data_IF_108653988102
#
_entry.id   IF_108653988102
#
_cell.length_a   1.000
_cell.length_b   1.000
_cell.length_c   1.000
_cell.angle_alpha   90.00
_cell.angle_beta   90.00
_cell.angle_gamma   90.00
#
_symmetry.space_group_name_H-M   'P 1'
#
loop_
_entity.id
_entity.type
_entity.pdbx_description
1 polymer ?
#
# COMPACT_ATOMS: atom_id res chain seq x y z
N UNK A 1 65.53 -7.93 24.48
CA UNK A 1 64.62 -8.73 24.46
C UNK A 1 63.13 -7.88 23.47
N UNK A 2 62.50 -9.07 22.41
CA UNK A 2 61.62 -8.52 21.35
C UNK A 2 60.82 -8.59 22.25
N UNK A 3 59.73 -7.76 22.27
CA UNK A 3 58.49 -8.71 23.09
C UNK A 3 57.78 -8.36 21.42
N UNK A 4 56.36 -9.05 20.96
CA UNK A 4 56.07 -8.84 19.36
C UNK A 4 54.61 -8.22 19.63
N UNK A 5 54.64 -7.27 19.43
CA UNK A 5 53.18 -6.47 19.23
C UNK A 5 51.67 -7.26 18.85
N UNK A 6 50.90 -7.33 19.59
CA UNK A 6 49.57 -7.86 19.39
C UNK A 6 48.90 -7.15 17.89
N UNK A 7 48.32 -8.28 16.54
CA UNK A 7 47.75 -7.19 16.02
C UNK A 7 45.96 -6.66 16.61
N UNK A 8 45.90 -5.74 17.10
CA UNK A 8 44.33 -5.40 17.32
C UNK A 8 43.69 -5.45 16.06
N UNK A 9 42.83 -6.24 16.47
CA UNK A 9 41.29 -7.10 15.18
C UNK A 9 40.75 -5.98 14.87
N UNK A 10 40.98 -5.31 13.35
CA UNK A 10 39.96 -4.20 13.05
C UNK A 10 38.67 -5.03 13.18
N UNK A 11 37.94 -4.48 13.85
CA UNK A 11 36.44 -4.38 13.79
C UNK A 11 35.64 -3.56 12.92
N UNK A 12 35.60 -4.21 11.44
CA UNK A 12 35.41 -3.79 10.17
C UNK A 12 33.32 -3.77 10.89
N UNK A 13 33.12 -3.18 11.76
CA UNK A 13 31.89 -2.85 12.08
C UNK A 13 30.74 -2.07 10.74
N UNK A 14 30.75 -2.49 9.46
CA UNK A 14 29.79 -3.10 8.42
C UNK A 14 28.18 -2.15 8.66
N UNK A 15 28.71 -1.02 8.40
CA UNK A 15 27.70 0.02 7.82
C UNK A 15 26.46 0.03 6.46
N UNK A 16 27.33 -0.81 5.58
CA UNK A 16 26.43 -1.97 4.76
C UNK A 16 25.42 -2.63 4.95
N UNK A 17 25.93 -3.66 6.19
CA UNK A 17 24.82 -4.67 6.30
C UNK A 17 23.61 -4.31 6.36
N UNK A 18 23.41 -2.93 7.59
CA UNK A 18 22.18 -1.91 7.64
C UNK A 18 21.45 -1.80 6.81
N UNK A 19 22.04 -1.05 5.64
CA UNK A 19 21.27 -0.20 4.55
C UNK A 19 21.43 -1.73 3.54
N UNK A 20 22.02 -2.89 3.26
CA UNK A 20 21.85 -3.92 2.58
C UNK A 20 20.20 -4.16 3.22
N UNK A 21 20.09 -4.69 4.29
CA UNK A 21 18.87 -4.94 4.69
C UNK A 21 17.74 -4.12 5.31
N UNK A 22 17.80 -3.08 5.02
CA UNK A 22 16.84 -2.01 4.98
C UNK A 22 15.97 -1.96 3.34
N UNK A 23 17.55 -1.99 2.49
CA UNK A 23 16.93 -2.14 0.96
C UNK A 23 16.35 -3.63 0.44
N UNK A 24 16.68 -4.66 1.14
CA UNK A 24 16.07 -5.71 1.03
C UNK A 24 14.83 -5.70 1.34
N UNK A 25 14.78 -5.34 2.91
CA UNK A 25 13.39 -5.28 3.25
C UNK A 25 12.41 -4.51 2.75
N UNK A 26 12.72 -3.72 1.56
CA UNK A 26 12.01 -3.03 0.75
C UNK A 26 11.82 -3.73 -0.62
N UNK A 27 12.72 -4.24 -1.36
CA UNK A 27 12.30 -4.88 -2.20
C UNK A 27 12.04 -6.24 -1.66
N UNK A 28 11.59 -6.57 -0.51
CA UNK A 28 10.86 -8.16 -0.61
C UNK A 28 9.26 -7.29 0.23
N UNK A 29 9.26 -6.29 0.53
CA UNK A 29 7.68 -5.64 0.65
C UNK A 29 7.15 -5.08 -1.04
N UNK A 30 8.02 -4.87 -2.26
CA UNK A 30 7.70 -4.62 -3.48
C UNK A 30 7.54 -6.19 -3.77
N UNK A 31 7.83 -6.78 -3.63
CA UNK A 31 7.80 -8.47 -4.51
C UNK A 31 6.71 -8.80 -3.82
N UNK A 32 6.58 -9.25 -1.76
CA UNK A 32 5.54 -9.59 -1.39
C UNK A 32 4.01 -8.67 -1.76
N UNK A 33 4.01 -7.87 -2.05
CA UNK A 33 2.77 -6.51 -2.80
C UNK A 33 2.67 -7.22 -3.95
N UNK A 34 3.61 -7.12 -4.64
CA UNK A 34 3.25 -7.55 -6.07
C UNK A 34 2.94 -9.17 -6.41
N UNK A 35 3.27 -10.03 -5.66
CA UNK A 35 2.93 -11.72 -5.31
C UNK A 35 1.49 -11.39 -5.12
N UNK A 36 0.99 -10.73 -4.16
CA UNK A 36 -0.55 -10.67 -3.45
C UNK A 36 -1.56 -10.30 -4.77
N UNK A 37 -0.90 -9.57 -5.66
CA UNK A 37 -1.66 -9.22 -6.85
C UNK A 37 -1.94 -10.41 -7.67
N UNK A 38 -1.00 -10.84 -8.04
CA UNK A 38 -1.27 -12.11 -9.04
C UNK A 38 -1.65 -13.13 -8.72
N UNK A 39 -2.18 -13.92 -7.61
CA UNK A 39 -2.84 -14.78 -7.06
C UNK A 39 -4.69 -15.16 -6.62
N UNK A 40 -4.94 -13.75 -7.18
CA UNK A 40 -6.77 -13.74 -7.07
C UNK A 40 -7.10 -14.00 -8.52
N UNK A 41 -6.20 -14.70 -9.27
CA UNK A 41 -7.13 -15.70 -10.58
C UNK A 41 -7.75 -16.17 -11.04
N UNK A 42 -8.43 -17.10 -10.02
CA UNK A 42 -9.28 -18.04 -9.84
C UNK A 42 -10.38 -18.66 -8.47
N UNK A 43 -11.05 -17.89 -8.11
CA UNK A 43 -11.89 -18.02 -7.21
C UNK A 43 -13.83 -17.39 -7.74
N UNK A 44 -14.27 -18.85 -7.83
CA UNK A 44 -15.65 -18.50 -9.07
C UNK A 44 -16.98 -18.27 -7.75
N UNK A 45 -17.35 -16.91 -7.49
CA UNK A 45 -18.84 -16.80 -6.72
C UNK A 45 -18.80 -17.34 -5.53
N UNK A 46 -18.31 -16.55 -4.57
CA UNK A 46 -19.24 -16.10 -3.15
C UNK A 46 -19.82 -14.89 -3.96
N UNK A 47 -20.98 -14.45 -3.18
CA UNK A 47 -21.14 -13.51 -3.04
C UNK A 47 -20.23 -12.01 -2.89
N UNK A 48 -20.03 -11.50 -3.58
CA UNK A 48 -18.86 -10.52 -3.65
C UNK A 48 -19.33 -9.55 -2.49
N UNK A 49 -18.75 -9.56 -1.39
CA UNK A 49 -18.86 -8.54 -0.21
C UNK A 49 -18.11 -7.10 -1.26
N UNK A 50 -18.88 -6.23 -2.35
CA UNK A 50 -18.09 -4.97 -2.81
C UNK A 50 -17.39 -3.98 -1.41
N UNK A 51 -18.23 -4.55 -0.26
CA UNK A 51 -17.64 -3.54 0.60
C UNK A 51 -16.49 -4.17 1.34
N UNK A 52 -16.14 -5.03 1.47
CA UNK A 52 -15.11 -5.82 1.94
C UNK A 52 -14.09 -5.72 0.92
N UNK A 53 -14.46 -6.09 -0.31
CA UNK A 53 -13.37 -5.60 -1.61
C UNK A 53 -12.50 -3.80 -1.89
N UNK A 54 -13.83 -3.12 -1.46
CA UNK A 54 -13.40 -1.63 -1.51
C UNK A 54 -12.54 -1.33 -0.43
N UNK A 55 -13.02 -2.42 0.72
CA UNK A 55 -11.94 -1.90 1.86
C UNK A 55 -10.93 -2.25 1.98
N UNK A 56 -10.94 -3.28 1.45
CA UNK A 56 -9.09 -4.31 1.35
C UNK A 56 -8.05 -3.14 0.09
N UNK A 57 -9.14 -2.92 -1.21
CA UNK A 57 -8.47 -2.15 -2.33
C UNK A 57 -8.21 -0.55 -1.86
N UNK A 58 -8.91 -0.19 -1.01
CA UNK A 58 -8.71 1.40 -0.11
C UNK A 58 -7.50 0.66 0.65
N UNK A 59 -7.48 0.24 1.65
CA UNK A 59 -6.46 0.24 2.65
C UNK A 59 -4.84 -0.31 1.92
N UNK A 60 -5.01 -0.78 0.96
CA UNK A 60 -3.75 -1.07 0.20
C UNK A 60 -3.31 0.38 -0.57
N UNK A 61 -4.21 0.97 -1.12
CA UNK A 61 -3.71 1.98 -1.18
C UNK A 61 -3.45 3.13 -0.61
N UNK A 62 -3.71 3.59 0.65
CA UNK A 62 -3.34 4.06 2.19
C UNK A 62 -1.92 3.78 2.05
N UNK A 63 -1.61 2.32 1.96
CA UNK A 63 -0.51 1.90 2.64
C UNK A 63 0.91 2.15 0.81
N UNK A 64 0.23 1.74 -0.03
CA UNK A 64 1.03 2.91 -1.21
C UNK A 64 1.61 4.26 -1.15
N UNK A 65 0.70 4.84 -0.81
CA UNK A 65 0.43 6.31 -0.49
C UNK A 65 1.37 6.14 0.72
N UNK A 66 1.47 6.30 1.77
CA UNK A 66 2.30 5.92 2.67
C UNK A 66 3.97 5.49 2.19
N UNK A 67 4.01 4.57 1.59
CA UNK A 67 4.84 4.11 0.97
C UNK A 67 5.81 5.59 0.12
N UNK A 68 5.09 6.25 -0.73
CA UNK A 68 5.17 7.37 -1.36
C UNK A 68 4.84 6.62 -2.94
N UNK A 69 4.66 5.69 -2.90
CA UNK A 69 4.03 5.11 -4.19
C UNK A 69 2.73 5.11 -4.54
N UNK A 70 2.73 6.65 -5.75
CA UNK A 70 1.83 7.04 -6.16
C UNK A 70 0.73 6.52 -7.38
N UNK A 71 1.54 5.20 -7.82
CA UNK A 71 1.20 4.44 -8.85
C UNK A 71 0.40 3.42 -8.16
N UNK A 72 1.16 2.99 -7.42
CA UNK A 72 0.40 2.04 -6.04
C UNK A 72 -1.17 2.68 -5.32
N UNK A 73 -1.05 3.64 -5.31
CA UNK A 73 -2.35 4.34 -5.12
C UNK A 73 -3.43 4.65 -5.85
N UNK A 74 -3.18 4.64 -6.85
CA UNK A 74 -3.90 5.11 -8.51
C UNK A 74 -4.50 3.39 -8.63
N UNK A 75 -3.45 1.97 -8.81
CA UNK A 75 -4.18 0.97 -9.19
C UNK A 75 -4.69 0.74 -7.97
N UNK A 76 -5.13 0.26 -6.92
CA UNK A 76 -5.66 0.33 -5.68
C UNK A 76 -6.98 0.97 -5.87
N UNK A 77 -7.18 2.37 -5.57
CA UNK A 77 -7.86 3.03 -5.30
C UNK A 77 -8.79 3.02 -6.93
N UNK A 78 -8.37 2.55 -8.22
CA UNK A 78 -9.23 2.35 -9.43
C UNK A 78 -10.28 0.60 -8.65
N UNK A 79 -9.51 -0.14 -8.35
CA UNK A 79 -9.91 -1.30 -8.12
C UNK A 79 -11.23 -1.24 -7.05
N UNK A 80 -10.59 -0.19 -6.33
CA UNK A 80 -11.64 0.31 -4.99
C UNK A 80 -12.95 0.68 -5.52
N UNK A 81 -13.09 1.29 -6.70
CA UNK A 81 -14.04 2.10 -7.10
C UNK A 81 -14.97 0.99 -7.97
N UNK A 82 -14.46 0.36 -8.89
CA UNK A 82 -15.17 -1.33 -9.30
C UNK A 82 -15.83 -1.49 -8.26
N UNK A 83 -15.46 -2.45 -7.20
CA UNK A 83 -16.34 -2.10 -6.37
C UNK A 83 -17.43 -1.38 -5.36
N UNK A 84 -16.74 -0.40 -5.22
CA UNK A 84 -17.53 0.76 -4.79
C UNK A 84 -18.69 0.91 -5.49
N UNK A 85 -18.71 1.36 -6.62
CA UNK A 85 -19.63 1.67 -7.45
C UNK A 85 -21.02 0.84 -7.04
N UNK A 86 -20.98 -0.57 -7.02
CA UNK A 86 -21.69 -1.54 -7.12
C UNK A 86 -22.76 -1.08 -5.51
N UNK A 87 -21.79 -0.38 -4.32
CA UNK A 87 -23.03 -0.34 -3.71
C UNK A 87 -22.82 1.05 -3.45
N UNK A 88 -22.76 1.97 -4.16
CA UNK A 88 -22.97 3.79 -4.30
C UNK A 88 -24.21 3.89 -3.83
N UNK A 89 -25.35 3.34 -3.30
CA UNK A 89 -26.55 3.86 -3.15
C UNK A 89 -26.51 3.95 -1.40
N UNK A 90 -25.18 3.68 -0.42
CA UNK A 90 -24.79 3.96 0.14
C UNK A 90 -23.99 5.50 0.26
N UNK A 91 -24.66 6.20 1.42
CA UNK A 91 -24.24 7.57 1.45
C UNK A 91 -22.61 7.60 1.34
N UNK A 92 -22.47 6.79 2.66
CA UNK A 92 -21.47 6.87 2.88
C UNK A 92 -19.90 6.29 1.89
N UNK A 93 -20.80 5.17 0.99
CA UNK A 93 -19.86 4.50 -0.14
C UNK A 93 -19.69 5.82 -0.83
N UNK A 94 -21.07 6.56 -1.49
CA UNK A 94 -20.75 7.48 -2.50
C UNK A 94 -19.27 8.77 -1.98
N UNK A 95 -19.74 9.06 -0.97
CA UNK A 95 -18.55 9.75 -0.04
C UNK A 95 -16.90 9.15 -0.13
N UNK A 96 -17.17 7.64 -0.18
CA UNK A 96 -15.92 7.01 0.23
C UNK A 96 -15.34 7.33 -2.10
N UNK A 97 -16.25 6.98 -2.58
CA UNK A 97 -15.91 7.14 -4.39
C UNK A 97 -15.49 8.53 -4.56
N UNK A 98 -15.86 9.56 -3.90
CA UNK A 98 -15.77 10.73 -4.15
C UNK A 98 -13.92 11.08 -4.12
N UNK A 99 -13.52 10.77 -2.86
CA UNK A 99 -12.12 10.46 -2.29
C UNK A 99 -11.55 9.65 -3.13
N UNK A 100 -11.61 8.64 -3.27
CA UNK A 100 -11.38 7.40 -4.00
C UNK A 100 -10.75 8.03 -5.62
N UNK A 101 -11.72 8.76 -6.36
CA UNK A 101 -11.20 9.88 -7.24
C UNK A 101 -10.53 10.53 -7.14
N UNK A 102 -10.23 11.31 -6.23
CA UNK A 102 -9.65 12.40 -5.40
C UNK A 102 -8.13 12.15 -5.47
N UNK A 103 -8.24 10.39 -5.26
CA UNK A 103 -6.82 9.81 -4.48
C UNK A 103 -6.28 9.55 -6.19
N UNK A 104 -7.07 9.05 -7.61
CA UNK A 104 -6.43 8.42 -8.28
C UNK A 104 -5.96 9.34 -9.46
N UNK A 105 -6.69 11.33 -9.36
CA UNK A 105 -6.18 12.21 -9.88
C UNK A 105 -5.36 12.72 -9.18
N UNK A 106 -4.77 12.91 -7.95
CA UNK A 106 -3.23 13.13 -7.26
C UNK A 106 -2.13 12.17 -7.64
N UNK A 107 -3.03 11.15 -7.46
CA UNK A 107 -2.38 10.06 -7.76
C UNK A 107 -1.17 9.73 -9.53
N UNK A 108 -2.27 10.23 -10.42
CA UNK A 108 -1.74 10.39 -11.26
C UNK A 108 -1.06 11.50 -11.78
N UNK A 109 -1.18 12.47 -10.71
CA UNK A 109 0.09 13.47 -11.12
C UNK A 109 1.22 13.44 -10.25
N UNK A 110 1.57 12.29 -9.83
CA UNK A 110 2.63 11.81 -8.66
C UNK A 110 2.75 12.31 -7.37
N UNK A 111 1.48 12.85 -6.88
CA UNK A 111 1.21 13.47 -5.68
C UNK A 111 0.89 12.58 -4.38
N UNK A 112 1.85 11.96 -4.05
CA UNK A 112 1.87 10.46 -3.68
C UNK A 112 1.14 10.71 -2.10
N UNK A 113 1.81 11.46 -1.49
CA UNK A 113 1.46 12.27 -0.29
C UNK A 113 -0.04 12.31 0.19
N UNK A 114 -0.49 13.51 -1.21
CA UNK A 114 -2.27 14.00 -0.92
C UNK A 114 -2.87 12.81 -1.36
N UNK A 115 -2.44 12.16 -2.37
CA UNK A 115 -3.38 10.73 -2.97
C UNK A 115 -3.62 9.61 -1.18
N UNK A 116 -2.61 9.17 -0.63
CA UNK A 116 -2.70 8.55 0.84
C UNK A 116 -3.86 9.67 1.16
N UNK A 117 -3.93 10.70 1.44
CA UNK A 117 -4.76 11.42 3.05
C UNK A 117 -6.31 11.35 1.88
N UNK A 118 -6.25 11.21 0.57
CA UNK A 118 -7.82 10.76 0.23
C UNK A 118 -8.01 9.55 0.06
N UNK A 119 -7.01 8.60 -0.07
CA UNK A 119 -7.25 7.21 -0.13
C UNK A 119 -7.75 6.73 1.93
N UNK A 120 -6.93 7.44 2.45
CA UNK A 120 -7.44 7.31 4.05
C UNK A 120 -9.12 7.81 4.27
N UNK A 121 -9.31 9.16 3.72
CA UNK A 121 -10.49 9.36 4.05
C UNK A 121 -11.39 8.72 3.59
N UNK A 122 -11.44 8.24 2.35
CA UNK A 122 -12.18 6.87 1.65
C UNK A 122 -12.14 5.91 2.75
N UNK A 123 -11.20 5.29 2.92
CA UNK A 123 -11.00 4.07 4.19
C UNK A 123 -11.84 4.50 5.43
N UNK A 124 -12.40 5.71 5.96
CA UNK A 124 -12.68 6.17 6.96
C UNK A 124 -14.40 5.30 6.66
N UNK A 125 -14.84 5.97 5.19
CA UNK A 125 -16.27 6.11 5.05
C UNK A 125 -16.27 5.08 4.32
N UNK A 126 -15.89 4.17 3.80
CA UNK A 126 -16.31 2.31 3.65
C UNK A 126 -16.29 1.73 5.02
N UNK A 127 -15.27 2.11 6.12
CA UNK A 127 -15.80 1.48 7.41
C UNK A 127 -16.94 1.75 7.84
N UNK A 128 -17.44 2.89 7.60
CA UNK A 128 -19.03 3.34 8.07
C UNK A 128 -19.96 2.55 7.61
N UNK A 129 -19.88 2.32 5.76
CA UNK A 129 -20.67 1.80 5.18
C UNK A 129 -21.13 0.40 5.62
N UNK A 130 -19.71 -0.39 5.62
CA UNK A 130 -20.06 -1.70 5.90
C UNK A 130 -19.97 -1.63 7.72
N UNK A 131 -20.96 -1.21 8.13
CA UNK A 131 -21.45 -0.95 9.46
C UNK A 131 -22.76 -1.06 9.71
#
# INVERSE_FOLDING_TARGET
MYRPACPSGHATSNKNIHSIVEVMMNKYLIALMGAVLLAFAGITTAAEDHTMLTLQHTSAAVDSGKALDAAGVVAHASEALKHAQAVSSNPHMATAITHLNAAIEHGNMGHAAVAATHAQEALNHVKMAGR
#
